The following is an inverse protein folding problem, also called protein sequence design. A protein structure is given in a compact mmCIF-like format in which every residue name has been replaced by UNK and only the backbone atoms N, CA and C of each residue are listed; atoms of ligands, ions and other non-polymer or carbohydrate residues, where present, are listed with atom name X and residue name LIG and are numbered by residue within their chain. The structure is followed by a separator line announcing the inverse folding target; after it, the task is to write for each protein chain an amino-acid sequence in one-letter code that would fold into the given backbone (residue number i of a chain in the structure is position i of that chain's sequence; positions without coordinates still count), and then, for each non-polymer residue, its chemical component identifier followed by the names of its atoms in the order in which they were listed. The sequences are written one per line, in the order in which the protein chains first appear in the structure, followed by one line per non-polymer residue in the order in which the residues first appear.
data_IF_635412474844
#
_entry.id   IF_635412474844
#
_cell.length_a   1.000
_cell.length_b   1.000
_cell.length_c   1.000
_cell.angle_alpha   90.00
_cell.angle_beta   90.00
_cell.angle_gamma   90.00
#
_symmetry.space_group_name_H-M   'P 1'
#
loop_
_entity.id
_entity.type
_entity.pdbx_description
1 polymer ?
#
# COMPACT_ATOMS: atom_id res chain seq x y z
N UNK A 1 5.63 -3.80 15.87
CA UNK A 1 4.59 -2.70 16.56
C UNK A 1 4.15 -1.94 15.92
N UNK A 2 2.49 -1.36 16.29
CA UNK A 2 2.61 -0.26 16.10
C UNK A 2 2.23 0.61 17.39
N UNK A 3 3.07 1.85 16.76
CA UNK A 3 3.35 2.33 17.51
C UNK A 3 2.08 3.67 18.07
N UNK A 4 1.20 3.52 19.16
CA UNK A 4 0.17 4.06 19.32
C UNK A 4 -0.14 5.69 19.17
N UNK A 5 1.27 6.70 19.55
CA UNK A 5 1.35 7.49 19.59
C UNK A 5 1.38 8.44 17.64
N UNK A 6 1.62 7.54 17.34
CA UNK A 6 2.06 7.58 15.72
C UNK A 6 1.13 7.80 15.17
N UNK A 7 0.11 6.34 15.54
CA UNK A 7 -1.48 5.87 14.78
C UNK A 7 -1.75 7.25 14.64
N UNK A 8 -2.28 7.19 16.04
CA UNK A 8 -2.99 8.35 16.70
C UNK A 8 -2.80 10.03 16.05
N UNK A 9 -1.31 10.05 15.60
CA UNK A 9 -1.19 11.31 14.82
C UNK A 9 -1.75 11.52 13.63
N UNK A 10 -1.31 10.46 12.77
CA UNK A 10 -1.60 10.12 11.54
C UNK A 10 -3.22 10.29 11.11
N UNK A 11 -3.99 9.49 12.31
CA UNK A 11 -5.57 9.23 12.40
C UNK A 11 -5.68 10.75 12.31
N UNK A 12 -5.72 11.55 13.37
CA UNK A 12 -6.11 13.01 14.01
C UNK A 12 -5.49 14.25 12.91
N UNK A 13 -4.54 13.56 11.49
CA UNK A 13 -4.07 14.38 10.45
C UNK A 13 -4.91 14.16 9.39
N UNK A 14 -5.68 12.87 9.04
CA UNK A 14 -6.00 12.25 7.91
C UNK A 14 -7.74 12.99 8.41
N UNK A 15 -8.11 12.80 9.75
CA UNK A 15 -9.37 14.11 9.85
C UNK A 15 -9.28 15.62 8.98
N UNK A 16 -8.67 16.13 9.23
CA UNK A 16 -8.30 17.48 9.06
C UNK A 16 -7.81 17.66 7.22
N UNK A 17 -7.96 16.24 6.89
CA UNK A 17 -7.69 16.72 5.35
C UNK A 17 -8.40 16.25 4.42
N UNK A 18 -8.52 16.99 3.42
CA UNK A 18 -9.43 16.55 2.16
C UNK A 18 -9.42 14.92 1.38
N UNK A 19 -7.71 14.66 1.05
CA UNK A 19 -7.73 13.41 1.17
C UNK A 19 -6.75 13.05 1.67
N UNK A 20 -6.78 11.72 1.97
CA UNK A 20 -5.36 11.10 2.99
C UNK A 20 -4.88 10.44 2.09
N UNK A 21 -3.29 10.39 1.66
CA UNK A 21 -2.27 9.54 0.85
C UNK A 21 -1.43 9.44 1.86
N UNK A 22 -1.72 7.37 1.66
CA UNK A 22 -1.07 6.61 2.63
C UNK A 22 0.13 5.86 1.63
N UNK A 23 1.39 5.98 2.12
CA UNK A 23 2.45 5.07 1.31
C UNK A 23 2.61 3.86 2.52
N UNK A 24 2.27 2.46 1.65
CA UNK A 24 2.40 1.40 2.31
C UNK A 24 3.18 0.33 1.04
N UNK A 25 3.86 -0.70 1.81
CA UNK A 25 4.75 -1.71 1.04
C UNK A 25 5.30 -3.01 1.88
N UNK A 26 6.01 -3.25 1.05
CA UNK A 26 7.31 -3.55 1.76
C UNK A 26 8.86 -3.18 2.09
N UNK A 27 9.15 -3.13 3.21
CA UNK A 27 10.74 -3.17 3.71
C UNK A 27 11.55 -3.89 3.10
N UNK A 28 12.67 -3.78 3.22
CA UNK A 28 13.71 -4.33 2.57
C UNK A 28 13.95 -5.87 3.23
N UNK A 29 13.56 -6.16 4.46
CA UNK A 29 13.63 -6.91 5.31
C UNK A 29 12.74 -8.13 4.96
N UNK A 30 11.53 -7.52 4.16
CA UNK A 30 10.37 -8.43 3.95
C UNK A 30 10.83 -8.80 2.10
N UNK A 31 11.58 -8.51 1.35
CA UNK A 31 12.08 -8.69 -0.29
C UNK A 31 13.24 -8.51 -0.34
N UNK A 32 14.46 -9.51 -0.02
CA UNK A 32 15.47 -9.21 -0.67
C UNK A 32 15.93 -10.71 -0.29
N UNK A 33 17.24 -10.75 -1.05
CA UNK A 33 18.45 -11.83 -1.58
C UNK A 33 18.31 -12.75 -0.69
N UNK A 34 18.27 -13.94 -1.02
CA UNK A 34 18.52 -15.28 0.07
C UNK A 34 17.46 -15.76 0.88
N UNK A 35 16.41 -15.25 0.73
CA UNK A 35 15.32 -15.70 1.49
C UNK A 35 14.08 -15.67 0.37
N UNK A 36 13.31 -16.70 0.77
CA UNK A 36 11.77 -16.41 0.46
C UNK A 36 10.83 -15.79 1.24
N UNK A 37 9.57 -15.03 1.08
CA UNK A 37 8.49 -14.93 2.07
C UNK A 37 7.63 -16.17 2.30
N UNK A 38 7.71 -15.66 3.59
CA UNK A 38 6.28 -17.20 4.06
C UNK A 38 5.24 -16.82 4.14
N UNK A 39 4.73 -15.31 3.49
CA UNK A 39 3.44 -15.24 3.24
C UNK A 39 3.52 -13.44 2.28
N UNK A 40 2.08 -13.23 1.99
CA UNK A 40 1.84 -12.17 0.77
C UNK A 40 1.24 -10.93 1.72
N UNK A 41 1.90 -10.94 3.33
CA UNK A 41 1.59 -9.24 3.45
C UNK A 41 2.14 -8.52 3.95
N UNK A 42 2.18 -7.24 3.87
CA UNK A 42 2.60 -6.05 4.12
C UNK A 42 2.53 -6.33 5.99
N UNK A 43 3.96 -4.93 6.09
CA UNK A 43 3.66 -5.29 7.90
C UNK A 43 2.53 -4.76 8.65
N UNK A 44 2.00 -5.92 9.82
CA UNK A 44 0.60 -5.51 10.43
C UNK A 44 0.47 -3.97 10.34
N UNK A 45 1.37 -3.11 10.99
CA UNK A 45 1.48 -1.62 11.89
C UNK A 45 0.78 -0.96 10.29
N UNK A 46 1.21 -1.44 9.14
CA UNK A 46 0.29 -0.46 8.05
C UNK A 46 -0.83 -1.19 7.55
N UNK A 47 -1.26 -2.03 7.65
CA UNK A 47 -2.52 -3.28 7.73
C UNK A 47 -3.63 -2.21 8.49
N UNK A 48 -3.15 -1.89 9.95
CA UNK A 48 -3.82 -1.18 10.67
C UNK A 48 -3.88 0.24 10.92
N UNK A 49 -2.67 0.99 10.37
CA UNK A 49 -3.24 2.43 9.68
C UNK A 49 -3.57 2.61 8.94
N UNK A 50 -3.77 1.84 7.41
CA UNK A 50 -4.73 1.88 6.93
C UNK A 50 -6.11 1.95 7.10
N UNK A 51 -6.58 0.77 7.73
CA UNK A 51 -7.68 0.30 8.20
C UNK A 51 -8.33 1.07 9.64
N UNK A 52 -7.61 2.19 9.97
CA UNK A 52 -7.83 3.34 10.65
C UNK A 52 -8.33 4.66 10.58
N UNK A 53 -7.12 4.87 9.49
CA UNK A 53 -7.62 6.07 8.81
C UNK A 53 -8.65 6.09 7.56
N UNK A 54 -8.84 4.96 6.80
CA UNK A 54 -10.22 4.43 5.97
C UNK A 54 -11.52 4.68 6.94
N UNK A 55 -11.45 4.37 8.17
CA UNK A 55 -12.64 5.01 9.27
C UNK A 55 -12.77 6.49 9.10
N UNK A 56 -11.62 7.32 9.05
CA UNK A 56 -11.98 8.57 9.35
C UNK A 56 -11.94 9.29 8.25
N UNK A 57 -11.27 9.14 6.98
CA UNK A 57 -11.15 9.94 5.59
C UNK A 57 -12.04 8.89 4.65
N UNK A 58 -13.04 8.90 4.12
CA UNK A 58 -13.50 8.23 2.78
C UNK A 58 -12.50 8.93 1.89
N UNK A 59 -11.75 9.70 1.86
CA UNK A 59 -10.99 10.08 0.51
C UNK A 59 -9.75 9.46 0.73
N UNK A 60 -9.27 8.35 0.70
CA UNK A 60 -8.18 7.73 1.01
C UNK A 60 -7.23 6.77 0.01
N UNK A 61 -6.29 7.36 -0.53
CA UNK A 61 -5.71 6.25 -1.75
C UNK A 61 -4.75 6.11 -0.90
N UNK A 62 -4.21 5.05 -1.32
CA UNK A 62 -3.19 4.46 -1.01
C UNK A 62 -1.90 4.08 -1.68
N UNK A 63 -1.28 4.31 -1.62
CA UNK A 63 0.06 4.10 -2.61
C UNK A 63 1.20 2.81 -2.16
N UNK A 64 0.93 1.96 -3.30
CA UNK A 64 1.83 0.41 -2.31
C UNK A 64 2.97 0.53 -3.12
N UNK A 65 4.56 0.30 -2.49
CA UNK A 65 5.92 0.09 -2.76
C UNK A 65 6.07 -1.34 -2.44
N UNK A 66 5.73 -2.38 -3.85
CA UNK A 66 6.88 -3.91 -3.17
C UNK A 66 6.85 -4.30 -4.72
N UNK A 67 8.01 -5.46 -4.22
CA UNK A 67 8.69 -6.20 -6.02
C UNK A 67 7.71 -7.29 -5.90
N UNK A 68 6.80 -7.54 -5.36
CA UNK A 68 5.91 -8.81 -5.30
C UNK A 68 4.52 -8.89 -4.84
N UNK A 69 3.44 -9.10 -5.28
CA UNK A 69 1.90 -9.08 -4.84
C UNK A 69 2.19 -8.62 -3.66
N UNK A 70 1.01 -8.06 -2.70
CA UNK A 70 0.29 -8.20 -1.46
C UNK A 70 -1.19 -8.68 -1.24
N UNK A 71 -0.93 -9.03 -0.02
CA UNK A 71 -2.19 -9.09 0.81
C UNK A 71 -2.97 -7.79 0.72
N UNK A 72 -4.10 -7.20 0.34
CA UNK A 72 -4.91 -5.67 1.11
C UNK A 72 -5.88 -6.35 2.03
N UNK A 73 -5.74 -6.48 2.95
CA UNK A 73 -7.34 -7.01 3.94
C UNK A 73 -8.43 -5.84 3.83
N UNK A 74 -7.74 -4.56 3.81
CA UNK A 74 -8.43 -3.52 3.91
C UNK A 74 -9.13 -2.81 2.17
N UNK A 75 -8.61 -3.82 1.42
CA UNK A 75 -9.15 -3.15 -0.28
C UNK A 75 -10.64 -2.51 -0.47
N UNK A 76 -11.36 -3.09 0.38
CA UNK A 76 -12.82 -2.64 0.25
C UNK A 76 -13.36 -1.80 0.75
N UNK A 77 -12.36 -0.69 1.65
CA UNK A 77 -12.79 0.34 2.56
C UNK A 77 -11.76 1.42 2.24
N UNK A 78 -11.21 1.56 1.40
CA UNK A 78 -10.30 2.58 0.52
C UNK A 78 -10.81 2.74 -1.32
N UNK A 79 -11.15 3.69 -1.80
CA UNK A 79 -11.63 4.19 -2.33
C UNK A 79 -10.95 3.68 -3.84
N UNK A 80 -9.46 3.93 -3.94
CA UNK A 80 -8.46 3.64 -4.51
C UNK A 80 -6.96 3.12 -4.22
N UNK A 81 -6.79 2.42 -4.76
CA UNK A 81 -4.82 2.26 -4.70
C UNK A 81 -4.22 2.58 -5.71
N UNK A 82 -3.14 2.85 -5.89
CA UNK A 82 -2.00 3.37 -6.77
C UNK A 82 -0.62 2.20 -6.44
N UNK A 83 -0.48 1.43 -7.52
CA UNK A 83 0.54 0.19 -7.37
C UNK A 83 1.79 1.09 -8.10
N UNK A 84 3.25 0.89 -7.42
CA UNK A 84 3.88 1.73 -8.02
C UNK A 84 5.23 1.16 -8.19
N UNK A 85 5.15 -0.23 -7.40
CA UNK A 85 6.69 -1.28 -7.29
C UNK A 85 7.58 -0.72 -6.83
N UNK A 86 8.70 -1.32 -7.47
CA UNK A 86 10.09 -0.38 -6.73
C UNK A 86 10.89 0.11 -8.15
N UNK A 87 9.60 1.40 -8.24
CA UNK A 87 10.06 2.23 -9.55
C UNK A 87 11.21 3.13 -9.88
N UNK A 88 12.27 3.00 -8.80
CA UNK A 88 13.79 3.27 -9.07
C UNK A 88 14.09 4.88 -8.45
N UNK A 89 15.18 5.59 -8.66
CA UNK A 89 15.44 6.87 -8.06
C UNK A 89 14.32 7.97 -8.26
N UNK A 90 13.47 8.15 -8.95
CA UNK A 90 12.78 8.78 -9.41
C UNK A 90 10.90 8.62 -8.91
N UNK A 91 10.44 7.12 -8.51
CA UNK A 91 9.85 6.70 -8.20
C UNK A 91 8.41 8.13 -7.68
N UNK A 92 9.57 8.93 -6.26
CA UNK A 92 8.36 9.72 -5.85
C UNK A 92 8.10 11.30 -6.98
N UNK A 93 8.57 11.49 -7.89
CA UNK A 93 8.22 12.41 -8.82
C UNK A 93 7.15 11.86 -9.66
N UNK A 94 7.60 10.59 -9.86
CA UNK A 94 5.93 9.58 -10.68
C UNK A 94 5.14 9.69 -10.30
N UNK A 95 4.79 9.23 -9.10
CA UNK A 95 4.03 9.20 -7.94
C UNK A 95 2.99 10.48 -8.04
N UNK A 96 3.75 11.82 -7.52
CA UNK A 96 3.62 12.85 -7.82
C UNK A 96 2.41 13.07 -9.16
N UNK A 97 3.57 12.70 -10.39
CA UNK A 97 2.17 13.32 -11.79
C UNK A 97 1.54 12.63 -11.89
N UNK A 98 1.46 11.27 -11.40
CA UNK A 98 -0.10 10.60 -11.23
C UNK A 98 -0.96 10.59 -10.38
N UNK A 99 -0.72 11.10 -9.19
CA UNK A 99 -1.33 11.53 -8.30
C UNK A 99 -2.54 12.80 -8.59
N UNK A 100 -1.38 13.94 -9.19
CA UNK A 100 -1.91 15.14 -10.01
C UNK A 100 -2.66 15.03 -11.13
N UNK A 101 -2.51 14.25 -12.10
CA UNK A 101 -2.85 14.12 -13.35
C UNK A 101 -2.41 14.77 -14.10
N UNK A 102 -1.12 14.96 -14.12
CA UNK A 102 -0.07 15.04 -15.41
C UNK A 102 0.11 14.41 -16.21
N UNK A 103 0.30 12.97 -15.70
CA UNK A 103 -0.04 11.72 -16.07
C UNK A 103 -0.88 10.90 -15.95
N UNK A 104 -1.50 10.03 -17.14
CA UNK A 104 -2.63 9.26 -16.86
C UNK A 104 -2.01 7.53 -16.63
N UNK A 105 -2.54 6.77 -15.87
CA UNK A 105 -1.88 5.56 -15.36
C UNK A 105 -1.98 4.68 -16.01
N UNK A 106 -0.96 4.15 -17.25
CA UNK A 106 -1.01 2.48 -18.01
C UNK A 106 -0.55 2.08 -17.86
N UNK A 107 -0.26 1.41 -17.01
CA UNK A 107 0.36 -0.06 -16.46
C UNK A 107 -1.18 -0.89 -16.45
N UNK A 108 -0.08 -2.18 -16.80
CA UNK A 108 -0.90 -3.13 -16.23
C UNK A 108 -0.18 -4.17 -15.85
N UNK A 109 -1.34 -4.86 -14.94
CA UNK A 109 -0.30 -5.80 -14.22
C UNK A 109 0.23 -7.30 -15.06
N UNK A 110 1.92 -7.43 -14.45
CA UNK A 110 2.34 -8.31 -14.93
C UNK A 110 2.02 -9.80 -14.50
N UNK A 111 1.72 -9.72 -13.24
CA UNK A 111 1.26 -10.83 -12.21
C UNK A 111 -0.17 -10.63 -11.95
N UNK A 112 -0.72 -11.46 -11.39
CA UNK A 112 -2.10 -12.07 -10.73
C UNK A 112 -1.62 -11.53 -9.32
N UNK A 113 -3.06 -10.60 -8.44
CA UNK A 113 -2.68 -10.36 -7.55
C UNK A 113 -3.90 -11.00 -6.18
N UNK A 114 -3.41 -11.82 -5.52
CA UNK A 114 -4.42 -12.50 -4.61
C UNK A 114 -4.46 -12.15 -3.17
N UNK A 115 -5.82 -10.67 -3.88
CA UNK A 115 -5.69 -10.11 -2.54
C UNK A 115 -6.54 -10.19 -1.04
N UNK A 116 -6.99 -11.44 -1.19
CA UNK A 116 -7.53 -12.17 0.08
C UNK A 116 -6.97 -13.02 0.93
N UNK A 117 -5.90 -13.85 -0.11
CA UNK A 117 -5.83 -15.31 0.64
C UNK A 117 -4.30 -15.61 -0.45
N UNK A 118 -3.05 -15.58 -0.13
CA UNK A 118 -2.02 -16.11 -0.90
C UNK A 118 -1.78 -17.52 -1.85
N UNK A 119 -2.92 -18.22 -0.33
CA UNK A 119 -3.22 -19.57 -0.91
C UNK A 119 -4.00 -19.88 -1.99
N UNK A 120 -4.39 -18.80 -2.83
CA UNK A 120 -5.16 -19.00 -4.17
C UNK A 120 -4.26 -19.10 -4.97
N UNK A 121 -3.19 -18.75 -4.90
CA UNK A 121 -1.71 -19.39 -5.64
C UNK A 121 -2.09 -20.65 -5.93
N UNK A 122 -1.72 -20.74 -7.45
CA UNK A 122 -1.80 -22.22 -8.25
C UNK A 122 -0.43 -23.11 -7.77
N UNK A 123 0.48 -22.09 -7.39
CA UNK A 123 1.37 -23.42 -6.19
C UNK A 123 1.65 -23.26 -4.85
N UNK A 124 0.78 -23.02 -4.35
CA UNK A 124 0.60 -23.46 -2.76
C UNK A 124 0.35 -24.96 -2.60
#
# INVERSE_FOLDING_TARGET
DTDSTLLNEAVSSAKCADVAVVFAGLPETFESEGFDRKNLRIPENQNQLIAEICKVQPNTVVVLHNGAPVEMPWISKTPAVLEMYLGGEAVGAAAVKVLFGDVNPSGKLARNIYRKNYRHNPSY
#
